data_IF_455123890187
#
_entry.id   IF_455123890187
#
_cell.length_a   1.000
_cell.length_b   1.000
_cell.length_c   1.000
_cell.angle_alpha   90.00
_cell.angle_beta   90.00
_cell.angle_gamma   90.00
#
_symmetry.space_group_name_H-M   'P 1'
#
loop_
_entity.id
_entity.type
_entity.pdbx_description
1 polymer ?
#
# COMPACT_ATOMS: atom_id res chain seq x y z
N UNK A 1 0.95 22.00 23.73
CA UNK A 1 -0.20 21.38 23.01
C UNK A 1 -0.70 20.72 21.57
N UNK A 2 -0.82 21.87 21.07
CA UNK A 2 -0.48 21.44 19.35
C UNK A 2 0.31 20.46 18.63
N UNK A 3 1.63 20.42 19.52
CA UNK A 3 2.57 19.78 18.76
C UNK A 3 2.63 18.55 19.31
N UNK A 4 2.30 18.20 20.54
CA UNK A 4 1.65 16.74 21.41
C UNK A 4 0.48 16.14 20.35
N UNK A 5 -0.19 17.40 20.44
CA UNK A 5 -1.41 16.41 19.13
C UNK A 5 -1.26 15.93 17.89
N UNK A 6 -0.35 16.72 17.33
CA UNK A 6 0.25 16.00 16.17
C UNK A 6 1.14 15.06 15.84
N UNK A 7 2.07 14.88 16.84
CA UNK A 7 2.84 13.60 17.52
C UNK A 7 1.89 12.54 17.46
N UNK A 8 0.97 12.82 18.70
CA UNK A 8 -0.14 11.84 18.63
C UNK A 8 -0.85 11.01 17.54
N UNK A 9 -1.68 12.19 16.72
CA UNK A 9 -2.18 12.25 14.97
C UNK A 9 -1.25 11.20 14.11
N UNK A 10 0.25 11.34 13.75
CA UNK A 10 1.14 10.88 13.53
C UNK A 10 1.48 9.46 14.09
N UNK A 11 1.32 8.73 15.33
CA UNK A 11 1.70 7.88 16.27
C UNK A 11 0.34 6.99 15.83
N UNK A 12 -0.53 7.57 15.53
CA UNK A 12 -2.30 7.17 15.45
C UNK A 12 -1.95 6.33 13.97
N UNK A 13 -1.86 7.36 13.13
CA UNK A 13 -1.53 7.17 11.31
C UNK A 13 -0.55 6.15 11.92
N UNK A 14 0.95 5.94 11.70
CA UNK A 14 1.56 4.68 11.94
C UNK A 14 0.84 3.30 11.82
N UNK A 15 -0.07 2.99 13.19
CA UNK A 15 -0.29 2.08 13.40
C UNK A 15 -1.69 1.52 12.91
N UNK A 16 -2.08 2.14 10.81
CA UNK A 16 -3.12 1.89 10.80
C UNK A 16 -2.77 0.96 9.24
N UNK A 17 -1.64 0.65 8.92
CA UNK A 17 -0.78 -0.36 7.98
C UNK A 17 0.62 -0.93 8.62
N UNK A 18 0.71 -0.64 9.79
CA UNK A 18 2.57 -0.97 10.15
C UNK A 18 2.58 -2.35 10.45
N UNK A 19 1.48 -3.05 10.98
CA UNK A 19 1.79 -4.85 10.60
C UNK A 19 1.58 -4.96 9.00
N UNK A 20 0.92 -4.85 8.29
CA UNK A 20 0.98 -5.79 7.11
C UNK A 20 2.24 -5.16 6.65
N UNK A 21 2.46 -3.71 6.41
CA UNK A 21 3.85 -2.95 5.99
C UNK A 21 5.30 -3.96 6.91
N UNK A 22 4.85 -4.09 7.84
CA UNK A 22 5.94 -4.69 8.87
C UNK A 22 6.45 -6.21 7.95
N UNK A 23 5.36 -6.97 7.91
CA UNK A 23 5.52 -8.76 7.52
C UNK A 23 6.28 -8.18 6.19
N UNK A 24 5.15 -7.70 4.94
CA UNK A 24 5.89 -7.56 3.88
C UNK A 24 7.72 -7.11 3.67
N UNK A 25 7.84 -5.95 4.58
CA UNK A 25 9.84 -6.20 4.96
C UNK A 25 10.46 -7.55 4.99
N UNK A 26 9.54 -8.53 6.14
CA UNK A 26 9.98 -9.94 6.79
C UNK A 26 9.97 -10.82 5.81
N UNK A 27 9.27 -10.46 4.65
CA UNK A 27 9.47 -11.39 3.84
C UNK A 27 10.44 -12.28 3.17
N UNK A 28 11.65 -11.74 3.28
CA UNK A 28 12.65 -12.22 2.50
C UNK A 28 13.40 -13.02 3.32
N UNK A 29 13.65 -12.86 4.48
CA UNK A 29 13.57 -13.94 5.42
C UNK A 29 12.75 -14.48 5.90
N UNK A 30 11.54 -15.06 5.76
CA UNK A 30 10.09 -15.72 5.58
C UNK A 30 10.58 -16.95 5.15
N UNK A 31 10.58 -16.43 3.68
CA UNK A 31 10.68 -16.87 2.15
C UNK A 31 11.48 -18.32 2.48
N UNK A 32 12.56 -18.51 3.35
CA UNK A 32 13.70 -19.39 3.78
C UNK A 32 13.09 -20.03 4.64
N UNK A 33 12.51 -20.07 5.60
CA UNK A 33 12.15 -20.85 6.65
C UNK A 33 10.74 -21.25 6.52
N UNK A 34 9.94 -20.67 5.87
CA UNK A 34 8.44 -21.11 5.79
C UNK A 34 8.21 -21.92 4.54
N UNK A 35 7.27 -22.78 4.94
CA UNK A 35 7.32 -24.11 4.05
C UNK A 35 6.59 -23.34 2.10
N UNK A 36 5.81 -22.30 2.27
CA UNK A 36 5.51 -21.75 1.31
C UNK A 36 6.57 -21.03 0.17
N UNK A 37 7.48 -20.54 0.73
CA UNK A 37 8.93 -20.50 0.19
C UNK A 37 8.54 -19.26 -0.53
N UNK A 38 8.65 -18.50 -2.04
CA UNK A 38 8.78 -17.74 -2.70
C UNK A 38 7.57 -17.58 -3.21
N UNK A 39 6.59 -18.55 -2.80
CA UNK A 39 5.27 -18.30 -3.43
C UNK A 39 4.50 -17.75 -2.00
N UNK A 40 5.17 -17.33 -0.76
CA UNK A 40 4.29 -16.81 0.48
C UNK A 40 3.79 -15.36 0.21
N UNK A 41 4.38 -14.34 -0.59
CA UNK A 41 4.18 -13.22 -0.94
C UNK A 41 2.43 -13.31 -1.76
N UNK A 42 1.77 -14.44 -2.67
CA UNK A 42 0.83 -14.99 -3.23
C UNK A 42 -0.10 -15.24 -2.35
N UNK A 43 0.19 -16.01 -1.58
CA UNK A 43 -0.73 -16.17 0.40
C UNK A 43 -0.72 -15.46 0.67
N UNK A 44 0.01 -14.22 0.89
CA UNK A 44 -0.22 -13.21 1.93
C UNK A 44 -1.51 -11.96 1.07
N UNK A 45 -1.23 -12.33 0.07
CA UNK A 45 -2.11 -11.24 -0.94
C UNK A 45 -3.04 -11.47 -1.19
N UNK A 46 -3.58 -12.78 -1.73
CA UNK A 46 -5.06 -13.22 -1.41
C UNK A 46 -6.01 -13.55 0.08
N UNK A 47 -4.85 -13.63 0.78
CA UNK A 47 -5.46 -13.09 2.33
C UNK A 47 -5.78 -11.83 2.95
N UNK A 48 -5.03 -10.93 2.51
CA UNK A 48 -5.52 -9.80 2.44
C UNK A 48 -6.41 -9.14 1.58
N UNK A 49 -6.77 -10.17 0.60
CA UNK A 49 -8.31 -9.28 -0.23
C UNK A 49 -9.15 -10.14 0.56
N UNK A 50 -8.96 -11.26 1.52
CA UNK A 50 -10.23 -11.96 2.18
C UNK A 50 -10.39 -10.80 3.28
N UNK A 51 -9.68 -10.87 3.60
CA UNK A 51 -9.53 -9.63 4.61
C UNK A 51 -10.18 -8.07 4.29
N UNK A 52 -10.85 -7.93 3.08
CA UNK A 52 -11.25 -6.69 2.72
C UNK A 52 -12.83 -6.97 3.61
N UNK A 53 -13.22 -8.17 3.88
CA UNK A 53 -14.69 -8.53 4.53
C UNK A 53 -14.82 -7.35 5.55
N UNK A 54 -14.05 -6.68 6.18
CA UNK A 54 -13.98 -5.90 7.24
C UNK A 54 -14.63 -4.70 7.05
N UNK A 55 -13.96 -4.14 5.91
CA UNK A 55 -14.14 -2.44 5.46
C UNK A 55 -15.78 -2.84 4.64
N UNK A 56 -15.94 -3.97 4.01
CA UNK A 56 -17.50 -4.06 3.93
C UNK A 56 -18.39 -4.46 4.95
N UNK A 57 -17.75 -4.94 6.19
CA UNK A 57 -18.42 -5.02 7.41
C UNK A 57 -18.99 -3.82 8.14
N UNK A 58 -18.19 -2.72 8.28
CA UNK A 58 -18.61 -1.42 8.48
C UNK A 58 -19.37 -0.86 7.83
N UNK A 59 -19.29 -0.93 6.44
CA UNK A 59 -19.78 -0.42 5.10
C UNK A 59 -21.14 -0.48 5.38
N UNK A 60 -21.53 -1.61 5.29
CA UNK A 60 -22.69 -2.24 5.50
C UNK A 60 -23.62 -1.85 6.87
N UNK A 61 -22.77 -1.79 8.03
CA UNK A 61 -23.35 -1.79 9.27
C UNK A 61 -23.86 -0.12 9.38
N UNK A 62 -23.04 0.37 9.14
CA UNK A 62 -23.24 2.27 8.85
C UNK A 62 -24.29 2.05 7.56
N UNK A 63 -24.72 1.33 6.96
CA UNK A 63 -25.97 1.62 5.95
C UNK A 63 -27.03 0.91 6.53
N UNK A 64 -27.61 -0.27 7.33
CA UNK A 64 -28.13 -0.97 7.78
C UNK A 64 -28.75 -0.35 9.47
N UNK A 65 -27.56 -0.30 10.13
CA UNK A 65 -27.78 0.13 11.62
C UNK A 65 -27.35 1.43 11.81
N UNK A 66 -27.10 2.57 11.65
CA UNK A 66 -27.01 3.79 11.82
C UNK A 66 -26.72 4.31 13.02
N UNK A 67 -25.63 4.62 13.73
CA UNK A 67 -25.27 4.36 14.91
C UNK A 67 -25.12 3.39 16.38
N UNK A 68 -25.02 2.65 15.19
CA UNK A 68 -24.77 1.30 16.14
C UNK A 68 -23.60 1.09 16.21
N UNK A 69 -23.20 1.31 15.59
CA UNK A 69 -20.89 1.41 15.46
C UNK A 69 -20.51 2.70 15.82
N UNK A 70 -20.55 2.84 17.09
CA UNK A 70 -19.46 4.27 17.15
C UNK A 70 -18.12 4.15 17.33
N UNK A 71 -17.52 4.79 16.44
CA UNK A 71 -16.03 4.71 16.26
C UNK A 71 -15.16 4.83 17.43
N UNK A 72 -15.10 4.68 18.57
CA UNK A 72 -14.21 5.20 19.63
C UNK A 72 -13.93 3.66 19.72
N UNK A 73 -15.10 2.40 20.09
CA UNK A 73 -15.33 1.34 20.67
C UNK A 73 -14.82 0.44 19.49
N UNK A 74 -15.36 0.87 18.39
CA UNK A 74 -14.53 -0.04 16.99
C UNK A 74 -13.04 0.30 17.26
N UNK A 75 -12.77 1.63 17.08
CA UNK A 75 -10.64 1.26 16.85
C UNK A 75 -10.46 0.71 18.19
N UNK A 76 -10.71 0.40 19.34
CA UNK A 76 -10.26 -0.19 20.14
C UNK A 76 -10.38 -1.63 20.19
N UNK A 77 -11.24 -1.79 19.90
CA UNK A 77 -11.19 -3.93 18.83
C UNK A 77 -10.64 -4.08 18.03
N UNK A 78 -10.33 -2.88 17.01
CA UNK A 78 -9.42 -3.26 15.85
C UNK A 78 -8.15 -3.29 16.43
N UNK A 79 -7.68 -2.18 17.03
CA UNK A 79 -5.73 -2.15 17.61
C UNK A 79 -5.44 -2.96 18.31
N UNK A 80 -6.68 -3.47 19.74
CA UNK A 80 -6.20 -4.61 20.55
C UNK A 80 -6.50 -5.93 19.73
N UNK A 81 -6.73 -6.32 18.98
CA UNK A 81 -6.96 -7.52 17.76
C UNK A 81 -5.72 -7.66 16.97
N UNK A 82 -4.77 -6.55 16.48
CA UNK A 82 -4.03 -5.94 16.17
C UNK A 82 -2.56 -6.28 16.80
N UNK A 83 -3.08 -5.69 18.34
CA UNK A 83 -1.79 -6.12 19.04
C UNK A 83 -2.03 -7.81 19.72
N UNK A 84 -2.92 -8.26 19.56
CA UNK A 84 -2.90 -9.25 20.30
C UNK A 84 -2.19 -10.38 19.01
N UNK A 85 -2.75 -10.18 17.58
CA UNK A 85 -2.40 -10.71 16.77
C UNK A 85 -0.79 -10.10 16.09
N UNK A 86 -0.16 -9.42 16.83
CA UNK A 86 1.27 -9.40 16.22
C UNK A 86 2.12 -9.59 17.44
N UNK A 87 1.37 -10.11 18.61
CA UNK A 87 2.30 -10.68 19.76
C UNK A 87 1.96 -12.13 19.81
N UNK A 88 1.07 -12.59 19.35
CA UNK A 88 1.05 -14.13 18.84
C UNK A 88 1.87 -14.29 17.51
N UNK A 89 2.08 -13.47 16.60
CA UNK A 89 2.61 -14.14 15.46
C UNK A 89 4.10 -13.52 15.99
N UNK A 90 4.60 -13.19 17.04
CA UNK A 90 5.87 -13.10 17.13
C UNK A 90 6.67 -14.65 17.99
N UNK A 91 5.35 -15.63 18.64
CA UNK A 91 5.45 -16.56 19.29
C UNK A 91 5.15 -17.70 17.72
N UNK A 92 4.15 -17.68 16.97
CA UNK A 92 3.76 -18.72 16.37
C UNK A 92 4.48 -18.42 14.84
N UNK A 93 5.00 -17.93 14.16
CA UNK A 93 5.01 -17.36 12.89
C UNK A 93 5.78 -18.83 12.36
N UNK A 94 6.49 -19.38 13.17
CA UNK A 94 7.37 -20.65 12.50
C UNK A 94 6.33 -21.90 12.62
N UNK A 95 5.44 -22.31 13.67
CA UNK A 95 4.38 -23.04 14.05
C UNK A 95 3.83 -23.57 12.07
N UNK A 96 4.30 -24.70 11.61
CA UNK A 96 3.54 -25.48 10.40
C UNK A 96 2.20 -26.62 11.18
N UNK A 97 1.75 -26.52 9.88
CA UNK A 97 0.44 -27.97 10.48
C UNK A 97 0.73 -28.66 8.62
N UNK A 98 0.06 -29.83 8.41
CA UNK A 98 -0.17 -30.44 7.69
C UNK A 98 -1.52 -30.32 6.58
N UNK A 99 -1.85 -29.40 5.85
CA UNK A 99 -3.02 -29.04 5.03
C UNK A 99 -2.90 -29.87 3.52
N UNK A 100 -3.88 -30.82 3.56
CA UNK A 100 -3.77 -31.66 2.17
C UNK A 100 -2.20 -32.14 1.87
N UNK A 101 -1.92 -32.93 3.10
CA UNK A 101 -0.36 -33.48 3.38
C UNK A 101 0.76 -32.69 3.24
N UNK A 102 0.94 -31.56 2.99
CA UNK A 102 1.55 -30.60 2.60
C UNK A 102 2.02 -29.67 3.77
N UNK A 103 2.80 -29.43 4.62
CA UNK A 103 3.42 -28.64 5.76
C UNK A 103 2.87 -27.52 5.41
N UNK A 104 2.11 -26.14 5.91
CA UNK A 104 1.75 -25.31 5.60
C UNK A 104 1.97 -23.97 6.91
N UNK A 105 2.59 -22.87 6.91
CA UNK A 105 2.75 -22.19 7.96
C UNK A 105 1.55 -21.63 8.57
N UNK A 106 0.20 -22.53 8.82
CA UNK A 106 -1.37 -21.93 8.97
C UNK A 106 -1.36 -21.43 9.97
N UNK A 107 -0.49 -20.83 11.91
CA UNK A 107 -0.65 -19.73 12.43
C UNK A 107 -0.22 -18.61 11.82
N UNK A 108 0.70 -17.77 11.08
CA UNK A 108 0.90 -17.37 10.34
C UNK A 108 0.23 -17.21 9.18
N UNK A 109 -0.62 -17.68 8.77
CA UNK A 109 -1.11 -17.54 7.33
C UNK A 109 -2.66 -16.84 8.46
N UNK A 110 -3.10 -17.74 9.68
CA UNK A 110 -3.68 -17.15 10.18
C UNK A 110 -3.89 -16.02 10.75
N UNK A 111 -2.70 -15.61 11.16
CA UNK A 111 -2.76 -14.31 12.22
C UNK A 111 -2.67 -13.01 10.95
N UNK A 112 -1.74 -13.36 10.02
CA UNK A 112 -1.64 -12.77 9.00
C UNK A 112 -3.25 -12.61 8.11
N UNK A 113 -3.97 -12.93 8.68
CA UNK A 113 -5.43 -12.65 8.03
C UNK A 113 -6.24 -11.46 8.62
N UNK A 114 -6.31 -11.63 10.71
CA UNK A 114 -6.05 -10.86 11.21
C UNK A 114 -5.39 -9.79 11.55
N UNK A 115 -4.50 -9.59 11.20
CA UNK A 115 -3.48 -8.26 11.10
C UNK A 115 -3.77 -7.67 9.23
N UNK A 116 -4.03 -8.50 8.17
CA UNK A 116 -4.85 -7.87 7.23
C UNK A 116 -6.26 -7.44 7.47
N UNK A 117 -6.82 -7.78 8.59
CA UNK A 117 -8.24 -7.76 8.82
C UNK A 117 -8.48 -5.96 9.33
N UNK A 118 -7.53 -6.06 10.00
CA UNK A 118 -7.27 -4.77 11.19
C UNK A 118 -6.75 -3.68 10.23
N UNK A 119 -5.52 -3.85 9.40
CA UNK A 119 -4.87 -2.73 8.34
C UNK A 119 -6.12 -2.51 7.47
N UNK A 120 -7.41 -3.33 6.90
CA UNK A 120 -7.99 -2.86 6.20
C UNK A 120 -9.10 -1.92 6.57
N UNK A 121 -9.37 -2.73 7.40
CA UNK A 121 -10.77 -1.86 8.75
C UNK A 121 -10.46 -0.17 9.31
N UNK A 122 -9.15 -0.23 9.30
CA UNK A 122 -8.55 0.87 10.24
C UNK A 122 -8.52 2.10 9.42
N UNK A 123 -8.31 1.85 7.58
CA UNK A 123 -8.43 2.78 6.83
C UNK A 123 -10.20 3.42 6.63
N UNK A 124 -10.91 2.45 6.96
CA UNK A 124 -12.40 3.04 6.66
C UNK A 124 -13.01 3.40 8.03
N UNK A 125 -11.86 3.56 9.61
CA UNK A 125 -12.67 3.83 10.87
C UNK A 125 -11.58 4.81 11.27
N UNK A 126 -10.56 4.95 11.08
CA UNK A 126 -9.47 5.71 11.76
C UNK A 126 -9.61 7.00 11.07
N UNK A 127 -10.36 7.56 9.74
CA UNK A 127 -10.07 8.29 9.04
C UNK A 127 -11.53 9.30 9.76
N UNK A 128 -12.85 8.81 9.69
CA UNK A 128 -13.61 9.58 10.39
C UNK A 128 -13.51 9.86 11.87
N UNK A 129 -12.89 9.15 12.34
CA UNK A 129 -12.37 9.65 13.97
C UNK A 129 -11.33 10.95 13.79
N UNK A 130 -10.83 11.22 12.73
CA UNK A 130 -9.33 12.29 12.94
C UNK A 130 -10.25 13.12 12.22
N UNK A 131 -11.73 13.15 11.54
CA UNK A 131 -12.53 13.99 10.98
C UNK A 131 -13.05 14.90 12.27
N UNK A 132 -13.40 14.72 13.18
CA UNK A 132 -13.81 14.68 14.82
C UNK A 132 -12.97 15.73 15.09
N UNK A 133 -11.25 16.12 14.91
CA UNK A 133 -10.18 16.79 15.22
C UNK A 133 -10.37 18.11 14.24
N UNK A 134 -9.16 19.12 15.00
CA UNK A 134 -9.34 19.96 13.80
C UNK A 134 -8.64 19.61 12.70
N UNK A 135 -8.86 20.04 11.45
CA UNK A 135 -8.25 19.62 10.01
C UNK A 135 -6.55 19.29 9.83
N UNK A 136 -5.91 20.77 10.33
CA UNK A 136 -4.41 20.35 10.58
C UNK A 136 -4.00 19.06 10.47
N UNK A 137 -4.33 17.99 11.72
CA UNK A 137 -4.26 17.10 12.35
C UNK A 137 -4.49 15.80 11.07
N UNK A 138 -5.13 15.95 10.17
CA UNK A 138 -5.38 14.86 9.21
C UNK A 138 -3.97 14.62 8.04
N UNK A 139 -3.29 16.25 8.08
CA UNK A 139 -2.15 16.20 7.00
C UNK A 139 -1.33 14.86 8.32
N UNK A 140 -0.92 15.19 9.30
CA UNK A 140 -0.05 14.57 10.22
C UNK A 140 -0.48 12.95 10.35
N UNK A 141 -1.50 12.66 10.08
CA UNK A 141 -2.12 11.17 10.38
C UNK A 141 -1.67 10.29 8.70
N UNK A 142 -2.08 11.27 7.76
CA UNK A 142 -1.49 10.70 6.80
C UNK A 142 0.06 10.53 6.46
N UNK A 143 1.00 11.72 7.01
CA UNK A 143 2.33 11.64 7.06
C UNK A 143 2.69 10.78 8.47
N UNK A 144 1.90 9.88 9.32
CA UNK A 144 1.82 8.64 10.49
C UNK A 144 1.85 7.44 9.27
N UNK A 145 0.72 7.45 8.57
CA UNK A 145 0.43 6.63 7.45
C UNK A 145 1.49 6.20 6.68
N UNK A 146 2.07 7.21 5.95
CA UNK A 146 3.54 6.68 5.40
C UNK A 146 4.66 6.25 6.12
N UNK A 147 4.99 6.69 7.06
CA UNK A 147 6.02 5.68 7.81
C UNK A 147 5.47 4.84 8.36
N UNK A 148 4.68 4.04 8.40
CA UNK A 148 4.27 3.01 8.86
C UNK A 148 5.33 1.79 7.81
N UNK A 149 5.44 1.90 6.99
CA UNK A 149 6.00 1.16 5.89
C UNK A 149 7.78 1.96 5.78
N UNK A 150 7.91 2.80 6.01
CA UNK A 150 9.43 3.19 6.30
C UNK A 150 10.21 2.48 7.87
N UNK A 151 9.30 2.96 8.64
CA UNK A 151 9.74 2.18 10.20
C UNK A 151 10.00 1.14 10.40
N UNK A 152 8.92 0.12 9.73
CA UNK A 152 9.70 -1.83 9.81
C UNK A 152 10.84 -1.65 8.89
N UNK A 153 11.26 -1.27 7.54
CA UNK A 153 11.96 -1.37 6.73
C UNK A 153 13.24 -0.77 7.69
N UNK A 154 13.28 0.13 7.87
CA UNK A 154 15.16 0.76 8.90
C UNK A 154 14.87 -0.39 9.87
N UNK A 155 14.20 -0.88 10.29
CA UNK A 155 14.45 -1.90 10.89
C UNK A 155 14.67 -3.52 10.46
N UNK A 156 14.27 -4.29 9.76
CA UNK A 156 14.44 -5.02 8.75
C UNK A 156 15.72 -4.67 7.79
N UNK A 157 16.02 -3.76 7.47
CA UNK A 157 16.96 -3.65 7.16
C UNK A 157 18.42 -3.35 8.32
N UNK A 158 18.41 -3.30 9.06
CA UNK A 158 19.22 -3.05 10.44
C UNK A 158 19.55 -4.55 10.89
N UNK A 159 18.06 -5.16 10.62
CA UNK A 159 18.08 -6.62 11.24
C UNK A 159 19.04 -7.69 9.60
N UNK A 160 19.33 -7.15 9.04
CA UNK A 160 19.76 -7.60 8.20
C UNK A 160 19.01 -9.18 7.64
N UNK A 161 17.79 -8.80 7.20
CA UNK A 161 16.39 -9.40 6.76
C UNK A 161 17.19 -10.11 5.63
N UNK A 162 17.19 -11.48 5.23
CA UNK A 162 17.52 -11.63 3.75
C UNK A 162 18.91 -12.01 3.47
N UNK A 163 19.80 -11.47 4.17
CA UNK A 163 21.36 -11.21 3.42
C UNK A 163 22.23 -12.32 3.44
N UNK A 164 22.60 -12.79 2.06
CA UNK A 164 23.21 -13.91 1.30
C UNK A 164 24.34 -13.54 1.23
N UNK A 165 25.03 -14.57 1.09
CA UNK A 165 26.78 -14.77 0.45
C UNK A 165 26.94 -16.19 -0.60
N UNK A 166 27.40 -15.89 -1.52
CA UNK A 166 27.63 -16.91 -2.61
C UNK A 166 29.06 -17.84 -1.61
N UNK A 167 28.55 -18.93 -1.63
CA UNK A 167 29.49 -20.17 -0.91
C UNK A 167 29.83 -21.41 -2.01
N UNK A 168 31.33 -21.34 -2.79
CA UNK A 168 31.92 -22.64 -3.29
C UNK A 168 31.46 -23.64 -2.48
N UNK A 169 31.06 -24.70 -2.88
CA UNK A 169 30.55 -25.94 -2.69
C UNK A 169 30.87 -26.89 -3.76
N UNK A 170 31.93 -27.93 -2.90
CA UNK A 170 32.09 -28.86 -3.93
C UNK A 170 31.27 -30.34 -3.89
N UNK A 171 30.72 -30.35 -4.54
CA UNK A 171 30.29 -31.49 -4.43
C UNK A 171 30.77 -33.34 -5.42
N UNK A 172 30.92 -34.35 -4.67
CA UNK A 172 30.98 -35.13 -5.10
C UNK A 172 30.35 -35.77 -5.96
N UNK A 173 30.35 -35.93 -7.39
CA UNK A 173 29.29 -36.54 -8.40
C UNK A 173 30.33 -37.76 -8.79
N UNK A 174 29.36 -39.11 -8.98
CA UNK A 174 29.54 -39.94 -9.86
C UNK A 174 29.44 -39.84 -11.55
N UNK A 175 30.16 -39.46 -12.23
CA UNK A 175 30.04 -39.10 -13.44
C UNK A 175 30.46 -40.70 -14.54
N UNK A 176 29.29 -41.24 -14.91
CA UNK A 176 29.16 -42.55 -15.60
C UNK A 176 29.56 -41.78 -17.40
N UNK A 177 31.08 -42.46 -17.75
CA UNK A 177 31.39 -42.37 -19.04
C UNK A 177 31.39 -43.51 -19.27
N UNK A 178 30.20 -44.09 -20.56
CA UNK A 178 30.11 -45.15 -20.82
C UNK A 178 30.08 -46.19 -19.91
N UNK A 179 31.20 -47.00 -19.86
CA UNK A 179 30.27 -48.45 -18.89
C UNK A 179 31.23 -48.32 -17.10
N UNK A 180 32.07 -47.08 -17.44
CA UNK A 180 33.24 -46.71 -16.65
C UNK A 180 32.27 -45.48 -15.33
N UNK A 181 31.94 -45.88 -14.14
CA UNK A 181 31.72 -44.62 -13.26
C UNK A 181 32.74 -44.13 -12.40
N UNK A 182 33.49 -42.94 -12.93
CA UNK A 182 34.83 -41.67 -12.22
C UNK A 182 34.44 -41.00 -11.03
N UNK A 183 34.82 -40.95 -10.04
CA UNK A 183 34.38 -40.22 -8.96
C UNK A 183 34.70 -38.35 -9.42
N UNK A 184 34.05 -37.75 -10.03
CA UNK A 184 34.12 -36.31 -9.97
C UNK A 184 33.66 -35.26 -9.23
N UNK A 185 34.10 -34.53 -9.01
CA UNK A 185 34.46 -33.82 -8.00
C UNK A 185 33.56 -32.20 -8.73
N UNK A 186 32.18 -31.52 -8.80
CA UNK A 186 32.14 -30.38 -9.64
C UNK A 186 31.76 -29.56 -8.15
N UNK A 187 32.54 -28.54 -8.75
CA UNK A 187 32.15 -27.21 -7.37
C UNK A 187 30.86 -26.52 -8.26
N UNK A 188 29.91 -26.10 -7.23
CA UNK A 188 28.75 -25.06 -7.27
C UNK A 188 28.89 -23.81 -6.63
N UNK A 189 28.17 -22.81 -6.50
CA UNK A 189 27.94 -21.93 -6.07
C UNK A 189 26.47 -22.06 -5.73
N UNK A 190 26.11 -22.15 -4.52
CA UNK A 190 24.73 -22.38 -3.73
C UNK A 190 25.23 -20.78 -2.95
N UNK A 191 23.81 -20.33 -2.83
CA UNK A 191 23.64 -19.27 -1.81
C UNK A 191 23.02 -19.28 -0.58
N UNK A 192 24.08 -19.00 0.43
CA UNK A 192 23.90 -18.85 1.98
C UNK A 192 23.76 -17.88 2.60
N UNK A 193 22.37 -18.18 2.71
CA UNK A 193 21.94 -17.25 3.66
C UNK A 193 22.47 -16.94 5.51
N UNK A 194 22.89 -15.71 5.34
CA UNK A 194 23.35 -15.02 6.85
C UNK A 194 22.22 -14.95 7.68
N UNK A 195 22.80 -15.22 8.93
CA UNK A 195 22.05 -14.82 9.95
C UNK A 195 21.73 -13.93 10.23
N UNK A 196 20.26 -13.64 10.74
CA UNK A 196 20.09 -12.19 10.63
C UNK A 196 20.50 -11.39 11.82
N UNK A 197 20.78 -10.28 12.32
CA UNK A 197 21.35 -10.26 13.56
C UNK A 197 20.65 -10.11 14.66
N UNK A 198 18.81 -10.46 14.59
CA UNK A 198 18.04 -10.52 15.55
C UNK A 198 16.81 -11.30 14.74
N UNK A 199 16.62 -12.33 15.76
CA UNK A 199 15.04 -12.96 15.38
C UNK A 199 14.11 -12.47 14.68
N UNK A 200 12.95 -13.20 13.76
CA UNK A 200 11.73 -12.42 13.22
C UNK A 200 11.13 -11.97 14.70
N UNK A 201 11.13 -12.84 15.69
CA UNK A 201 10.58 -12.56 17.12
C UNK A 201 10.81 -11.79 17.51
N UNK A 202 11.77 -11.07 17.63
CA UNK A 202 12.45 -9.45 18.15
C UNK A 202 11.48 -8.87 17.34
N UNK A 203 11.25 -8.96 15.83
CA UNK A 203 10.98 -7.78 14.64
C UNK A 203 9.51 -7.70 15.04
N UNK A 204 8.92 -8.69 14.71
CA UNK A 204 7.23 -8.85 15.50
C UNK A 204 6.87 -7.94 16.95
N UNK A 205 7.76 -8.25 17.71
CA UNK A 205 7.76 -7.75 19.34
C UNK A 205 8.08 -6.02 19.14
N UNK A 206 8.65 -5.75 17.94
CA UNK A 206 9.08 -4.19 17.69
C UNK A 206 7.62 -3.83 17.21
N UNK A 207 6.83 -4.70 15.95
CA UNK A 207 5.72 -4.35 15.20
C UNK A 207 4.46 -4.06 16.65
N UNK A 208 4.42 -5.38 17.34
CA UNK A 208 3.01 -5.35 18.16
C UNK A 208 3.95 -4.25 19.33
N UNK A 209 5.04 -3.48 19.60
CA UNK A 209 5.50 -2.27 20.59
C UNK A 209 4.86 -0.89 19.95
N UNK A 210 4.92 -0.97 18.18
CA UNK A 210 3.97 0.16 17.37
C UNK A 210 3.09 0.38 17.73
N UNK A 211 2.05 -1.13 17.84
CA UNK A 211 0.30 -1.18 17.85
C UNK A 211 0.00 -0.82 18.86
N UNK A 212 0.54 -1.20 20.11
CA UNK A 212 0.22 -0.74 21.54
C UNK A 212 0.38 1.13 21.55
N UNK A 213 2.00 1.85 20.80
CA UNK A 213 1.78 3.10 20.62
C UNK A 213 0.93 3.37 20.38
N UNK A 214 -0.27 3.10 18.98
CA UNK A 214 -1.13 3.44 18.18
C UNK A 214 -2.46 3.37 19.27
N UNK A 215 -2.26 2.64 20.14
CA UNK A 215 -3.53 2.47 21.10
C UNK A 215 -3.32 3.46 22.16
N UNK A 216 -2.44 3.44 23.13
CA UNK A 216 -1.72 4.32 23.30
C UNK A 216 -2.53 5.93 23.29
N UNK A 217 -1.76 6.26 22.02
CA UNK A 217 -1.94 7.76 20.46
C UNK A 217 -3.32 7.92 21.24
N UNK A 218 -4.07 6.70 20.17
CA UNK A 218 -5.70 7.10 20.31
C UNK A 218 -6.22 7.10 21.54
N UNK A 219 -5.89 6.84 22.76
CA UNK A 219 -6.58 6.87 24.04
C UNK A 219 -6.35 8.52 24.42
N UNK A 220 -5.24 8.88 24.13
CA UNK A 220 -4.90 10.29 24.71
C UNK A 220 -5.84 11.02 23.67
N UNK A 221 -6.17 10.79 22.28
CA UNK A 221 -6.59 11.47 21.03
C UNK A 221 -8.33 11.63 21.17
N UNK A 222 -8.85 10.28 22.08
CA UNK A 222 -9.85 10.27 21.99
C UNK A 222 -10.67 10.95 23.17
N UNK A 223 -9.59 11.59 24.10
CA UNK A 223 -9.95 12.63 25.31
C UNK A 223 -9.95 14.20 25.01
N UNK A 224 -9.62 14.29 23.88
CA UNK A 224 -9.28 15.41 23.34
C UNK A 224 -10.95 16.33 23.04
N UNK A 225 -10.92 17.42 22.93
CA UNK A 225 -12.33 18.37 22.94
C UNK A 225 -12.37 18.06 21.73
N UNK A 226 -13.94 17.62 21.38
CA UNK A 226 -14.13 17.25 19.49
C UNK A 226 -14.76 18.64 19.07
N UNK A 227 -14.10 18.99 18.30
CA UNK A 227 -14.51 20.07 17.34
C UNK A 227 -15.75 19.99 16.58
N UNK A 228 -16.79 19.95 16.70
CA UNK A 228 -17.70 19.09 15.99
C UNK A 228 -18.37 20.08 14.75
N UNK A 229 -18.19 21.72 15.54
CA UNK A 229 -18.23 22.78 14.32
C UNK A 229 -17.55 23.01 12.81
N UNK A 230 -16.36 22.64 12.89
CA UNK A 230 -15.91 22.64 11.62
C UNK A 230 -15.86 21.79 10.89
N UNK A 231 -16.64 20.52 11.56
CA UNK A 231 -16.22 19.18 10.17
C UNK A 231 -17.49 18.95 9.67
N UNK A 232 -18.77 19.35 10.18
CA UNK A 232 -20.00 19.69 9.23
C UNK A 232 -19.74 20.92 7.82
N UNK A 233 -18.69 21.90 8.53
CA UNK A 233 -18.07 22.69 7.11
C UNK A 233 -17.80 21.87 6.03
N UNK A 234 -16.74 20.90 6.49
CA UNK A 234 -15.76 20.49 5.40
C UNK A 234 -16.20 18.90 5.02
N UNK A 235 -17.54 18.54 5.72
CA UNK A 235 -18.20 17.40 4.97
C UNK A 235 -18.57 17.82 3.79
N UNK A 236 -17.99 19.08 3.02
CA UNK A 236 -18.65 19.64 2.25
C UNK A 236 -16.97 20.78 1.81
N UNK A 237 -15.75 20.14 1.50
CA UNK A 237 -14.81 21.27 1.23
C UNK A 237 -15.29 22.32 -0.34
N UNK A 238 -16.06 23.44 0.14
CA UNK A 238 -16.51 24.47 -0.38
C UNK A 238 -14.90 25.48 -0.07
N UNK A 239 -14.29 25.92 -1.16
CA UNK A 239 -13.35 26.51 -1.11
C UNK A 239 -12.13 26.58 -0.60
N UNK A 240 -11.52 26.22 -1.13
CA UNK A 240 -9.70 26.32 -0.67
C UNK A 240 -9.89 27.64 -1.41
N UNK A 241 -10.19 28.91 -0.93
CA UNK A 241 -9.62 30.00 -1.64
C UNK A 241 -7.68 29.86 -1.73
N UNK A 242 -7.91 29.87 -2.99
CA UNK A 242 -6.42 29.77 -3.53
C UNK A 242 -6.99 31.66 -4.25
N UNK A 243 -6.64 32.59 -3.02
CA UNK A 243 -6.34 33.96 -3.66
C UNK A 243 -5.20 33.88 -4.66
N UNK A 244 -5.85 34.18 -5.99
CA UNK A 244 -4.34 34.05 -7.16
C UNK A 244 -4.95 35.66 -7.54
N UNK A 245 -3.54 36.39 -6.97
CA UNK A 245 -2.66 37.61 -7.41
C UNK A 245 -3.34 37.88 -8.66
N UNK A 246 -3.38 39.08 -7.94
CA UNK A 246 -3.81 40.56 -9.09
C UNK A 246 -2.62 40.91 -9.91
N UNK A 247 -2.79 41.41 -11.01
CA UNK A 247 -2.25 42.61 -11.78
C UNK A 247 -1.54 42.12 -12.64
N UNK A 248 -2.60 42.22 -14.57
CA UNK A 248 -1.30 42.94 -15.51
C UNK A 248 -2.42 44.11 -16.01
N UNK A 249 -1.80 46.05 -15.85
CA UNK A 249 -2.53 47.13 -16.33
C UNK A 249 -3.13 46.68 -17.20
N UNK A 250 -4.48 47.36 -17.85
CA UNK A 250 -5.00 48.35 -19.25
C UNK A 250 -5.37 49.68 -18.62
N UNK A 251 -4.49 50.48 -19.25
CA UNK A 251 -4.28 51.88 -19.42
C UNK A 251 -6.11 52.55 -20.36
N UNK A 252 -6.47 53.83 -19.16
CA UNK A 252 -6.60 54.84 -20.14
C UNK A 252 -8.38 55.01 -19.79
N UNK A 253 -8.29 55.94 -19.29
CA UNK A 253 -8.99 57.17 -19.04
C UNK A 253 -10.38 57.42 -19.80
N UNK A 254 -11.63 57.34 -19.10
CA UNK A 254 -12.65 58.48 -19.40
C UNK A 254 -13.99 58.51 -19.24
N UNK A 255 -14.47 59.57 -18.62
CA UNK A 255 -15.84 60.19 -18.52
C UNK A 255 -17.05 60.12 -17.35
N UNK A 256 -17.14 60.55 -16.74
CA UNK A 256 -18.22 61.17 -16.35
C UNK A 256 -19.76 60.70 -15.91
N UNK A 257 -20.22 60.95 -14.80
CA UNK A 257 -21.28 61.87 -14.13
C UNK A 257 -22.39 60.72 -13.36
N UNK A 258 -22.47 61.51 -11.97
CA UNK A 258 -23.92 61.87 -11.76
C UNK A 258 -24.75 60.52 -10.50
N UNK A 259 -24.36 61.07 -9.31
CA UNK A 259 -25.66 61.30 -8.79
C UNK A 259 -26.50 60.03 -7.98
N UNK A 260 -26.61 59.88 -6.52
CA UNK A 260 -27.83 59.44 -5.74
C UNK A 260 -27.66 57.86 -5.47
N UNK A 261 -27.07 58.16 -3.96
CA UNK A 261 -27.49 57.45 -2.98
C UNK A 261 -28.72 57.63 -2.17
N UNK A 262 -29.88 57.00 -2.75
CA UNK A 262 -30.00 55.94 -0.54
C UNK A 262 -30.34 54.65 -1.21
N UNK A 263 -30.07 53.99 -0.31
CA UNK A 263 -30.58 52.62 0.23
C UNK A 263 -31.55 52.44 0.92
N UNK A 264 -32.36 51.98 1.32
CA UNK A 264 -32.78 50.21 0.83
C UNK A 264 -34.15 49.85 1.01
N UNK A 265 -33.86 48.63 -0.09
CA UNK A 265 -35.09 47.63 0.25
C UNK A 265 -34.95 46.80 -0.80
N UNK A 266 -33.93 45.73 -1.12
CA UNK A 266 -33.94 44.60 -2.28
C UNK A 266 -33.90 43.10 -0.90
N UNK A 267 -34.87 42.34 -0.71
CA UNK A 267 -34.69 41.14 -0.37
C UNK A 267 -33.57 40.05 -1.45
N UNK A 268 -32.72 40.42 -0.82
CA UNK A 268 -31.32 39.40 -2.08
C UNK A 268 -31.49 38.17 -1.19
N UNK A 269 -32.12 37.51 -1.87
CA UNK A 269 -31.72 35.21 -1.41
C UNK A 269 -30.23 35.80 -1.72
N UNK A 270 -29.53 35.02 -1.10
CA UNK A 270 -27.94 34.48 -1.31
C UNK A 270 -28.37 33.68 -2.42
N UNK A 271 -27.45 34.08 -3.38
CA UNK A 271 -27.23 33.17 -4.66
C UNK A 271 -26.23 31.92 -4.30
N UNK A 272 -26.76 30.95 -3.70
CA UNK A 272 -25.92 29.86 -4.24
C UNK A 272 -24.94 29.84 -5.43
N UNK A 273 -23.60 30.14 -5.06
CA UNK A 273 -23.30 29.75 -6.56
C UNK A 273 -23.14 28.52 -6.34
N UNK A 274 -23.86 28.05 -7.51
CA UNK A 274 -23.86 26.64 -8.04
C UNK A 274 -22.38 26.17 -8.72
N UNK A 275 -21.49 25.41 -7.62
CA UNK A 275 -20.50 24.78 -8.41
C UNK A 275 -21.21 23.93 -9.24
N UNK A 276 -20.46 24.60 -10.84
CA UNK A 276 -21.12 23.77 -11.62
C UNK A 276 -20.73 22.33 -11.91
N UNK A 277 -21.94 21.71 -11.97
CA UNK A 277 -22.40 20.18 -11.92
C UNK A 277 -21.50 20.08 -13.40
N UNK A 278 -20.09 19.76 -13.64
CA UNK A 278 -19.44 18.97 -14.98
C UNK A 278 -20.19 17.85 -15.17
N UNK A 279 -20.93 17.72 -16.23
CA UNK A 279 -21.56 16.07 -17.07
C UNK A 279 -21.21 15.77 -17.23
N UNK A 280 -20.08 14.66 -17.01
CA UNK A 280 -19.72 13.55 -17.49
C UNK A 280 -20.31 12.64 -18.98
N UNK A 281 -20.50 12.03 -19.57
CA UNK A 281 -20.47 11.24 -20.64
C UNK A 281 -20.36 9.61 -20.03
N UNK A 282 -21.07 8.93 -19.88
CA UNK A 282 -21.46 7.53 -19.50
C UNK A 282 -20.15 6.84 -19.77
N UNK A 283 -19.47 7.66 -20.56
CA UNK A 283 -18.18 6.66 -21.30
C UNK A 283 -17.09 7.13 -20.47
N UNK A 284 -16.80 8.53 -20.01
CA UNK A 284 -15.81 8.87 -19.15
C UNK A 284 -15.92 8.53 -18.29
N UNK A 285 -17.66 8.36 -17.58
CA UNK A 285 -17.23 7.54 -16.20
C UNK A 285 -17.11 6.26 -16.35
N UNK A 286 -17.36 5.13 -17.54
CA UNK A 286 -16.96 3.70 -17.65
C UNK A 286 -15.51 3.96 -17.67
N UNK A 287 -14.86 4.52 -17.95
CA UNK A 287 -13.13 4.79 -18.20
C UNK A 287 -12.59 4.70 -16.55
N UNK A 288 -13.54 5.75 -16.13
CA UNK A 288 -12.65 6.49 -14.45
C UNK A 288 -12.72 4.57 -14.06
N UNK A 289 -13.92 4.30 -14.02
CA UNK A 289 -13.86 3.46 -13.16
C UNK A 289 -13.16 1.98 -13.57
N UNK A 290 -12.92 1.68 -14.74
CA UNK A 290 -11.95 1.01 -14.97
C UNK A 290 -10.48 1.31 -15.21
N UNK A 291 -10.21 2.31 -15.26
CA UNK A 291 -8.70 2.81 -14.42
C UNK A 291 -8.25 2.38 -13.13
N UNK A 292 -9.85 2.50 -12.05
CA UNK A 292 -9.65 2.61 -10.70
C UNK A 292 -9.31 0.98 -10.55
N UNK A 293 -10.28 -0.13 -11.10
CA UNK A 293 -10.43 -1.64 -10.64
C UNK A 293 -8.88 -2.00 -11.62
N UNK A 294 -8.49 -1.40 -12.57
CA UNK A 294 -7.05 -1.98 -12.92
C UNK A 294 -6.11 -1.36 -12.28
N UNK A 295 -6.03 -0.58 -11.49
CA UNK A 295 -4.54 0.02 -10.97
C UNK A 295 -4.88 -0.38 -9.83
N UNK A 296 -5.68 -0.85 -9.09
CA UNK A 296 -6.20 -1.51 -7.91
C UNK A 296 -5.77 -3.03 -8.37
N UNK A 297 -6.04 -3.41 -9.38
CA UNK A 297 -5.75 -4.95 -9.61
C UNK A 297 -4.05 -5.05 -9.67
N UNK A 298 -3.23 -4.23 -10.68
CA UNK A 298 -1.96 -4.16 -11.05
C UNK A 298 -1.05 -4.31 -9.64
N UNK A 299 -2.01 -2.83 -8.03
CA UNK A 299 -0.88 -2.34 -7.48
C UNK A 299 -1.43 -3.25 -6.36
N UNK A 300 -2.33 -3.95 -5.87
CA UNK A 300 -2.75 -5.15 -5.01
C UNK A 300 -3.23 -6.29 -4.73
N UNK A 301 -3.00 -6.99 -6.16
CA UNK A 301 -3.29 -8.13 -6.63
C UNK A 301 -2.10 -8.98 -7.39
N UNK A 302 -2.08 -8.26 -8.72
CA UNK A 302 -1.17 -8.89 -9.64
C UNK A 302 0.49 -8.62 -9.48
N UNK A 303 1.21 -7.66 -8.76
CA UNK A 303 2.18 -7.26 -8.84
C UNK A 303 2.89 -8.06 -7.09
N UNK A 304 2.16 -7.17 -6.45
CA UNK A 304 2.95 -7.74 -5.07
C UNK A 304 3.04 -9.47 -5.03
N UNK A 305 2.14 -10.54 -5.36
CA UNK A 305 1.99 -11.77 -5.36
C UNK A 305 2.97 -12.11 -6.47
N UNK A 306 4.05 -11.84 -7.12
CA UNK A 306 5.22 -12.04 -8.25
C UNK A 306 6.14 -10.97 -7.70
N UNK A 307 6.37 -9.72 -6.22
CA UNK A 307 7.52 -9.08 -6.24
C UNK A 307 8.87 -10.07 -5.41
N UNK A 308 8.87 -10.68 -4.76
CA UNK A 308 9.73 -12.22 -4.73
C UNK A 308 10.42 -12.68 -5.82
N UNK A 309 9.77 -13.01 -6.89
CA UNK A 309 10.36 -13.39 -8.21
C UNK A 309 10.95 -11.96 -8.96
N UNK A 310 10.49 -11.12 -8.69
CA UNK A 310 10.90 -9.88 -9.80
C UNK A 310 12.56 -9.59 -9.31
N UNK A 311 12.21 -9.42 -7.75
CA UNK A 311 13.71 -8.53 -6.80
C UNK A 311 14.51 -9.45 -6.52
N UNK A 312 14.09 -10.77 -5.63
CA UNK A 312 14.97 -11.57 -5.19
C UNK A 312 16.41 -11.84 -6.12
N UNK A 313 16.22 -12.21 -7.70
CA UNK A 313 17.18 -12.38 -8.41
C UNK A 313 18.50 -11.72 -7.86
N UNK A 314 17.74 -10.07 -7.87
CA UNK A 314 18.93 -8.94 -7.86
C UNK A 314 19.44 -8.62 -6.05
N UNK A 315 19.30 -9.56 -5.54
CA UNK A 315 19.41 -10.18 -4.38
C UNK A 315 18.39 -8.63 -3.56
N UNK A 316 18.90 -9.50 -2.14
CA UNK A 316 17.87 -8.91 -1.35
C UNK A 316 17.95 -7.43 -0.80
N UNK A 317 18.60 -6.85 -0.83
CA UNK A 317 18.97 -5.36 -0.77
C UNK A 317 18.18 -4.71 -1.86
N UNK A 318 18.01 -5.46 -2.90
CA UNK A 318 17.08 -4.57 -3.99
C UNK A 318 15.72 -4.74 -3.92
N UNK A 319 15.06 -6.26 -3.01
CA UNK A 319 14.10 -6.46 -2.83
C UNK A 319 13.70 -5.42 -1.44
N UNK A 320 14.40 -5.24 -0.61
CA UNK A 320 14.00 -4.52 0.54
C UNK A 320 13.69 -2.96 0.02
N UNK A 321 14.81 -2.54 -0.49
CA UNK A 321 14.88 -1.49 -1.14
C UNK A 321 13.64 -0.82 -2.05
N UNK A 322 12.96 -2.11 -2.85
CA UNK A 322 11.90 -1.92 -3.41
C UNK A 322 10.51 -1.85 -2.86
N UNK A 323 10.31 -2.46 -2.05
CA UNK A 323 9.45 -2.85 -1.02
C UNK A 323 9.32 -1.20 0.07
N UNK A 324 10.49 -0.98 0.27
CA UNK A 324 10.30 -0.02 1.04
C UNK A 324 9.85 1.41 0.88
N UNK A 325 10.89 1.46 -0.44
CA UNK A 325 11.10 2.69 -1.57
C UNK A 325 9.04 2.83 -1.88
N UNK A 326 8.47 1.86 -2.45
CA UNK A 326 7.21 1.40 -3.26
C UNK A 326 6.11 2.10 -1.81
N UNK A 327 6.04 1.19 -0.96
CA UNK A 327 5.40 1.71 0.13
C UNK A 327 5.38 3.39 1.03
N UNK A 328 6.61 3.75 0.45
CA UNK A 328 6.87 5.24 0.80
C UNK A 328 6.01 6.22 -0.63
N UNK A 329 5.93 5.40 -1.70
CA UNK A 329 5.76 5.89 -2.78
C UNK A 329 4.28 6.76 -2.89
N UNK A 330 3.21 5.88 -1.85
CA UNK A 330 1.61 6.11 -2.23
C UNK A 330 1.50 7.71 -1.06
N UNK A 331 2.27 7.66 0.10
CA UNK A 331 2.27 9.07 0.68
C UNK A 331 2.75 9.88 -0.19
N UNK A 332 3.94 10.05 -0.64
CA UNK A 332 4.55 10.96 -1.73
C UNK A 332 3.32 11.51 -2.60
N UNK A 333 2.74 10.62 -3.39
CA UNK A 333 1.96 10.55 -4.53
C UNK A 333 0.62 11.15 -4.11
N UNK A 334 0.34 11.06 -2.76
CA UNK A 334 -0.76 11.81 -1.84
C UNK A 334 -0.63 13.25 -2.20
N UNK A 335 0.94 13.53 -1.13
CA UNK A 335 1.41 14.85 -1.19
C UNK A 335 0.95 15.78 -2.88
N UNK A 336 1.33 14.96 -3.83
CA UNK A 336 1.59 15.64 -5.14
C UNK A 336 0.17 15.90 -5.51
N UNK A 337 -0.20 14.80 -5.70
CA UNK A 337 -1.77 15.23 -5.73
C UNK A 337 -2.37 16.48 -4.77
N UNK A 338 -2.34 16.53 -4.14
CA UNK A 338 -2.80 17.93 -2.94
C UNK A 338 -1.85 18.68 -3.80
N UNK A 339 -0.90 18.83 -4.39
CA UNK A 339 0.06 19.94 -4.58
C UNK A 339 -0.31 20.68 -5.86
N UNK A 340 -0.16 19.37 -7.01
CA UNK A 340 -0.80 19.53 -8.41
C UNK A 340 -1.59 18.65 -8.96
N UNK A 341 -3.18 19.14 -8.39
CA UNK A 341 -4.23 18.21 -8.93
C UNK A 341 -4.32 18.50 -10.40
N UNK A 342 -4.02 17.19 -10.87
CA UNK A 342 -4.30 17.17 -12.81
C UNK A 342 -5.64 16.68 -13.15
N UNK A 343 -6.83 17.32 -13.13
CA UNK A 343 -7.87 16.65 -13.54
C UNK A 343 -8.44 15.98 -14.84
N UNK A 344 -7.15 15.98 -15.60
CA UNK A 344 -7.10 15.89 -17.16
C UNK A 344 -7.72 14.28 -17.03
N UNK A 345 -8.16 13.83 -17.74
CA UNK A 345 -8.88 12.14 -18.27
C UNK A 345 -7.54 11.95 -19.49
N UNK A 346 -7.17 12.90 -20.05
CA UNK A 346 -5.95 12.32 -21.04
C UNK A 346 -4.71 12.06 -20.23
N UNK A 347 -4.68 13.07 -19.53
CA UNK A 347 -3.01 13.08 -18.38
C UNK A 347 -3.43 11.75 -17.39
N UNK A 348 -4.36 11.29 -16.67
CA UNK A 348 -4.40 10.26 -16.03
C UNK A 348 -4.56 9.16 -16.68
N UNK A 349 -4.91 8.73 -18.24
CA UNK A 349 -4.80 7.80 -19.28
C UNK A 349 -3.35 7.39 -19.31
N UNK A 350 -2.47 8.77 -19.55
CA UNK A 350 -1.45 8.23 -20.05
C UNK A 350 -0.57 7.99 -19.08
N UNK A 351 -0.81 8.60 -17.58
CA UNK A 351 0.20 8.18 -16.64
C UNK A 351 -0.31 6.70 -16.09
N UNK A 352 -1.49 6.48 -15.83
CA UNK A 352 -1.99 4.87 -16.14
C UNK A 352 -0.81 4.02 -17.41
N UNK A 353 -1.27 4.22 -17.90
CA UNK A 353 -0.22 3.58 -19.36
C UNK A 353 1.44 3.42 -19.16
N UNK A 354 1.66 5.00 -18.65
CA UNK A 354 2.75 4.59 -18.08
C UNK A 354 3.62 3.73 -16.63
N UNK A 355 2.53 4.02 -15.90
CA UNK A 355 2.36 3.42 -14.57
C UNK A 355 2.03 1.70 -14.93
N UNK A 356 1.44 1.39 -16.03
CA UNK A 356 1.56 0.02 -16.70
C UNK A 356 2.54 -0.42 -16.92
N UNK A 357 3.21 -0.11 -17.85
CA UNK A 357 4.62 -0.03 -18.79
C UNK A 357 5.57 -0.28 -17.18
N UNK A 358 5.55 0.58 -16.47
CA UNK A 358 6.60 -0.29 -15.30
C UNK A 358 6.27 -1.33 -14.87
N UNK A 359 4.73 -1.67 -14.50
CA UNK A 359 4.41 -2.99 -13.91
C UNK A 359 4.47 -4.04 -14.68
N UNK A 360 4.29 -3.85 -16.41
CA UNK A 360 4.62 -4.82 -17.49
C UNK A 360 6.44 -5.66 -17.23
N UNK A 361 7.14 -4.50 -16.85
CA UNK A 361 8.36 -4.62 -17.31
C UNK A 361 8.99 -5.60 -15.94
N UNK A 362 7.98 -5.25 -13.98
CA UNK A 362 8.48 -6.14 -13.10
C UNK A 362 7.94 -7.21 -13.18
N UNK A 363 6.84 -7.53 -13.91
CA UNK A 363 6.06 -8.35 -14.36
C UNK A 363 7.07 -9.95 -15.49
N UNK A 364 7.25 -9.00 -16.31
CA UNK A 364 8.46 -9.66 -17.29
C UNK A 364 9.91 -10.15 -16.74
N UNK A 365 10.36 -9.44 -15.55
CA UNK A 365 11.21 -9.72 -14.46
C UNK A 365 11.43 -10.89 -13.62
N UNK A 366 10.15 -10.56 -13.49
CA UNK A 366 9.53 -12.16 -12.11
C UNK A 366 9.35 -13.39 -13.27
N UNK A 367 8.87 -13.31 -14.54
CA UNK A 367 8.53 -14.27 -15.53
C UNK A 367 9.89 -15.34 -16.24
N UNK A 368 11.03 -14.23 -16.24
CA UNK A 368 12.70 -14.80 -16.74
C UNK A 368 13.10 -15.06 -15.43
N UNK A 369 13.04 -15.07 -14.39
CA UNK A 369 13.17 -15.63 -13.31
C UNK A 369 13.90 -17.33 -13.71
N UNK A 370 14.66 -17.65 -13.39
CA UNK A 370 15.98 -17.42 -12.22
C UNK A 370 16.65 -16.10 -12.90
N UNK A 371 16.67 -15.94 -14.32
CA UNK A 371 17.63 -15.28 -15.17
C UNK A 371 16.98 -14.09 -15.89
N UNK A 372 16.51 -12.58 -14.73
CA UNK A 372 15.91 -11.65 -15.48
C UNK A 372 17.10 -10.96 -16.10
N UNK A 373 16.59 -9.53 -17.23
CA UNK A 373 17.46 -9.09 -17.38
C UNK A 373 18.69 -7.83 -16.80
N UNK A 374 19.88 -7.87 -17.22
CA UNK A 374 20.27 -7.35 -16.50
C UNK A 374 21.08 -7.78 -14.76
N UNK A 375 20.62 -9.06 -14.70
CA UNK A 375 21.31 -9.87 -13.31
C UNK A 375 22.35 -9.42 -13.05
N UNK A 376 23.38 -9.68 -13.64
CA UNK A 376 25.00 -9.49 -13.44
C UNK A 376 25.44 -7.96 -13.38
N UNK A 377 24.82 -7.06 -13.40
CA UNK A 377 25.25 -5.75 -13.70
C UNK A 377 25.21 -5.06 -12.50
N UNK A 378 24.94 -4.18 -12.00
CA UNK A 378 24.66 -3.16 -11.15
C UNK A 378 24.07 -2.10 -11.33
N UNK A 379 23.17 -1.75 -12.64
CA UNK A 379 22.36 -1.37 -13.51
C UNK A 379 21.27 -2.08 -13.15
N UNK A 380 20.93 -3.52 -13.09
CA UNK A 380 19.74 -4.37 -12.89
C UNK A 380 19.37 -3.93 -11.75
N UNK A 381 20.08 -4.13 -10.26
CA UNK A 381 19.55 -3.89 -9.25
C UNK A 381 18.55 -2.09 -9.05
N UNK A 382 19.59 -1.23 -9.42
CA UNK A 382 18.93 0.17 -9.79
C UNK A 382 17.40 0.40 -10.57
N UNK A 383 17.46 -0.32 -11.65
CA UNK A 383 16.33 -0.10 -12.78
C UNK A 383 15.32 -0.71 -12.04
N UNK A 384 15.40 -1.88 -11.51
CA UNK A 384 13.86 -2.64 -10.81
C UNK A 384 13.62 -1.92 -9.42
N UNK A 385 14.39 -1.56 -8.84
CA UNK A 385 14.16 -0.56 -7.55
C UNK A 385 13.31 0.55 -8.13
N UNK A 386 13.51 1.51 -8.93
CA UNK A 386 13.42 2.80 -9.70
C UNK A 386 11.64 2.27 -10.16
N UNK A 387 11.97 1.06 -11.30
CA UNK A 387 10.79 0.51 -11.86
C UNK A 387 9.49 0.89 -11.30
N UNK A 388 9.82 -0.24 -9.89
CA UNK A 388 8.34 -0.24 -8.79
C UNK A 388 8.07 0.67 -8.34
N UNK A 389 9.23 1.66 -7.56
CA UNK A 389 8.48 2.99 -7.16
C UNK A 389 8.06 3.74 -8.03
N UNK A 390 8.09 3.98 -9.15
CA UNK A 390 7.16 4.65 -10.50
C UNK A 390 6.47 3.82 -10.95
N UNK A 391 6.38 2.71 -11.05
CA UNK A 391 4.98 1.71 -10.79
C UNK A 391 3.88 2.61 -10.01
N UNK A 392 4.60 2.08 -8.45
CA UNK A 392 3.79 2.49 -7.49
C UNK A 392 3.20 4.23 -6.94
N UNK A 393 4.23 4.81 -6.96
CA UNK A 393 4.16 6.16 -7.25
C UNK A 393 3.06 7.29 -8.40
N UNK A 394 3.44 6.33 -9.44
CA UNK A 394 2.29 6.59 -10.76
C UNK A 394 0.89 6.43 -10.35
N UNK A 395 0.59 4.99 -10.20
CA UNK A 395 -0.71 4.58 -10.20
C UNK A 395 -0.96 4.77 -9.27
N UNK A 396 -0.59 5.11 -7.95
CA UNK A 396 -1.23 5.79 -6.87
C UNK A 396 -1.89 7.30 -7.12
N UNK A 397 -1.13 8.03 -7.68
CA UNK A 397 -0.87 9.37 -8.11
C UNK A 397 -2.74 9.17 -8.72
N UNK A 398 -3.21 8.20 -9.96
CA UNK A 398 -4.02 7.99 -10.56
C UNK A 398 -5.17 7.55 -10.38
N UNK A 399 -5.00 6.40 -8.65
CA UNK A 399 -6.43 6.57 -7.89
C UNK A 399 -6.41 7.67 -6.88
N UNK A 400 -5.50 8.50 -6.65
CA UNK A 400 -5.64 9.73 -5.68
C UNK A 400 -6.67 11.05 -6.56
N UNK A 401 -6.43 10.73 -8.15
CA UNK A 401 -7.00 12.18 -8.46
C UNK A 401 -8.53 11.33 -9.10
N UNK A 402 -8.44 9.92 -9.63
CA UNK A 402 -9.71 9.34 -9.79
C UNK A 402 -10.40 9.64 -8.40
N UNK A 403 -10.32 9.32 -7.02
CA UNK A 403 -10.78 9.82 -5.72
C UNK A 403 -11.55 11.24 -6.35
N UNK A 404 -10.21 12.07 -6.36
CA UNK A 404 -10.86 13.39 -6.21
C UNK A 404 -12.16 13.82 -7.24
N UNK A 405 -11.75 13.60 -8.60
CA UNK A 405 -13.01 13.74 -9.95
C UNK A 405 -14.04 13.30 -9.15
N UNK A 406 -14.02 11.67 -8.78
CA UNK A 406 -15.68 11.46 -8.44
C UNK A 406 -15.99 11.67 -7.15
N UNK A 407 -15.42 12.30 -6.40
CA UNK A 407 -15.50 13.00 -4.91
C UNK A 407 -16.56 14.17 -5.51
N UNK A 408 -16.24 15.01 -6.24
CA UNK A 408 -16.89 16.10 -6.83
C UNK A 408 -18.17 15.53 -7.62
N UNK A 409 -18.68 14.64 -7.79
CA UNK A 409 -19.43 14.28 -8.37
C UNK A 409 -20.85 14.13 -7.64
N UNK A 410 -20.84 13.13 -6.61
CA UNK A 410 -21.55 12.43 -5.63
C UNK A 410 -21.26 11.64 -4.58
N UNK A 411 -21.63 11.96 -3.29
CA UNK A 411 -21.36 10.61 -2.43
C UNK A 411 -21.72 9.08 -3.26
N UNK A 412 -22.47 8.57 -4.22
CA UNK A 412 -22.70 7.43 -4.45
C UNK A 412 -21.53 7.26 -5.39
N UNK A 413 -21.07 7.59 -6.17
CA UNK A 413 -19.74 7.64 -6.80
C UNK A 413 -18.89 7.47 -6.17
N UNK A 414 -18.48 7.82 -4.97
CA UNK A 414 -17.48 7.93 -4.53
C UNK A 414 -17.35 6.34 -3.60
N UNK A 415 -18.88 5.36 -3.41
CA UNK A 415 -18.93 4.83 -2.88
C UNK A 415 -18.61 3.66 -3.90
N UNK A 416 -19.08 3.63 -5.78
CA UNK A 416 -18.49 3.09 -6.33
C UNK A 416 -17.06 3.00 -6.64
N UNK A 417 -16.31 4.11 -6.07
CA UNK A 417 -15.00 3.95 -6.17
C UNK A 417 -14.34 3.13 -5.25
N UNK A 418 -14.41 2.75 -3.94
CA UNK A 418 -14.05 1.75 -3.01
C UNK A 418 -14.58 0.66 -3.62
N UNK A 419 -15.79 0.15 -3.98
CA UNK A 419 -16.37 -1.02 -4.66
C UNK A 419 -15.42 -1.23 -5.71
N UNK A 420 -14.96 -0.52 -6.51
CA UNK A 420 -14.30 -0.92 -7.81
C UNK A 420 -13.24 -1.00 -7.88
N UNK A 421 -12.15 -0.26 -6.66
CA UNK A 421 -11.18 -0.30 -6.25
C UNK A 421 -10.69 -2.10 -5.41
N UNK A 422 -12.13 -2.28 -4.44
CA UNK A 422 -11.90 -3.56 -4.18
C UNK A 422 -12.33 -5.14 -4.85
N UNK A 423 -12.99 -4.49 -6.03
CA UNK A 423 -13.09 -5.36 -7.17
C UNK A 423 -12.13 -6.07 -8.23
N UNK A 424 -11.01 -4.56 -8.07
CA UNK A 424 -10.42 -4.80 -9.03
C UNK A 424 -8.77 -5.63 -8.36
N UNK A 425 -8.57 -5.44 -6.82
CA UNK A 425 -7.35 -6.20 -6.24
C UNK A 425 -8.29 -7.38 -5.99
N UNK A 426 -9.27 -7.66 -5.66
CA UNK A 426 -9.32 -9.01 -5.20
C UNK A 426 -9.57 -10.18 -6.67
N UNK A 427 -9.79 -9.22 -7.86
CA UNK A 427 -9.74 -10.14 -9.46
C UNK A 427 -8.16 -10.79 -9.82
N UNK A 428 -7.49 -9.15 -9.50
CA UNK A 428 -5.77 -9.71 -9.37
C UNK A 428 -5.25 -10.87 -8.50
N UNK A 429 -5.97 -10.55 -7.23
CA UNK A 429 -5.30 -11.73 -6.54
C UNK A 429 -5.53 -13.15 -7.06
N UNK A 430 -7.15 -13.50 -7.07
CA UNK A 430 -7.64 -14.35 -7.95
C UNK A 430 -7.30 -14.96 -8.89
N UNK A 431 -6.43 -13.99 -9.96
CA UNK A 431 -5.85 -14.67 -11.34
C UNK A 431 -4.58 -15.33 -10.76
N UNK A 432 -3.61 -14.02 -9.99
CA UNK A 432 -2.26 -14.89 -9.46
C UNK A 432 -2.14 -15.67 -9.08
N UNK A 433 -3.01 -15.81 -7.92
CA UNK A 433 -2.92 -17.19 -7.07
C UNK A 433 -2.57 -18.58 -7.99
N UNK A 434 -3.89 -18.60 -8.27
CA UNK A 434 -3.21 -20.03 -9.53
C UNK A 434 -1.89 -20.24 -10.09
N UNK A 435 -1.84 -18.89 -10.93
CA UNK A 435 -0.78 -18.80 -11.05
C UNK A 435 0.70 -18.91 -11.03
N UNK A 436 0.61 -18.37 -10.25
CA UNK A 436 2.10 -19.18 -8.53
C UNK A 436 2.20 -20.33 -8.45
N UNK A 437 0.86 -20.37 -7.69
CA UNK A 437 1.17 -21.79 -6.56
C UNK A 437 0.80 -23.10 -7.35
N UNK A 438 -0.66 -22.57 -8.33
CA UNK A 438 -1.10 -24.33 -8.76
C UNK A 438 -0.29 -24.56 -10.40
N UNK A 439 -0.06 -23.52 -11.48
CA UNK A 439 0.42 -23.47 -12.55
C UNK A 439 1.87 -23.61 -12.63
N UNK A 440 3.09 -22.59 -11.20
CA UNK A 440 4.19 -22.58 -11.18
C UNK A 440 4.89 -22.08 -12.44
N UNK A 441 4.02 -20.71 -13.19
CA UNK A 441 5.21 -20.15 -13.53
C UNK A 441 5.65 -19.80 -13.59
N UNK A 442 6.51 -19.02 -12.33
CA UNK A 442 7.81 -18.10 -11.86
C UNK A 442 8.26 -19.47 -11.11
N UNK A 443 9.57 -19.23 -11.22
CA UNK A 443 10.92 -20.36 -11.17
C UNK A 443 11.52 -19.06 -10.10
N UNK A 444 11.90 -20.02 -8.61
CA UNK A 444 12.70 -19.38 -7.85
C UNK A 444 13.90 -19.22 -8.14
N UNK A 445 15.02 -18.18 -8.32
CA UNK A 445 16.32 -17.93 -8.38
C UNK A 445 17.18 -18.38 -6.66
N UNK A 446 18.15 -19.18 -7.45
CA UNK A 446 19.54 -19.73 -6.89
C UNK A 446 20.26 -18.10 -6.98
N UNK A 447 20.55 -17.05 -6.29
CA UNK A 447 21.40 -16.15 -6.32
C UNK A 447 22.77 -15.92 -6.87
N UNK A 448 23.26 -17.41 -6.21
CA UNK A 448 24.99 -17.56 -6.49
C UNK A 448 24.83 -18.82 -7.84
N UNK A 449 23.60 -19.39 -8.15
CA UNK A 449 23.50 -20.55 -8.93
C UNK A 449 23.19 -20.12 -10.33
N UNK A 450 23.86 -19.59 -11.16
CA UNK A 450 23.91 -18.93 -12.59
C UNK A 450 23.37 -19.84 -13.67
N UNK A 451 22.61 -20.74 -13.81
CA UNK A 451 22.23 -22.13 -14.41
C UNK A 451 20.88 -21.60 -15.04
N UNK A 452 20.99 -20.94 -15.95
CA UNK A 452 20.06 -19.89 -16.94
C UNK A 452 19.73 -21.09 -17.80
N UNK A 453 18.75 -22.05 -17.98
CA UNK A 453 17.86 -22.87 -18.98
C UNK A 453 18.45 -22.12 -20.20
N UNK A 454 19.52 -22.48 -21.21
CA UNK A 454 19.38 -22.38 -22.66
C UNK A 454 18.87 -22.67 -23.59
#
# INVERSE_FOLDING_TARGET
>A
MALLTHLLACVFGTGSWVAINGLWVEVPLLVTALPEQWDLPSYITIIIQTANVGPLFVTLMHRFRPGLLKEVPVIYVIVSTGILSCVLLAFLWSHTSPVGGVPHSTAFLVLTFFLSLVDCTSSVTFLPFMMQLQPRYLTTFFIGEGLSGLIPAVIALGQGSGISECVNVTRVVNITSGNETTEGSVSQMETHYLPANFPPFLFFLLTAAMMVACLVAFFFLSRQPKVWELSQQQLFPSSITLSSFDQLPEDGAGSRDQGGCPCPSDTVQPEKGQLEKVSFSVAKLAFIYFLIAWTSSLTNGVLPSVQSYSCLPYGNTAYHLSATLSSMANPVACIVAMLLPGRSLVLLGALAAAGTAFGAYNMAMAAMSPCPLLQPSPWGDAVIVLSWVLFTGTLSYVKVMAGVILRSRSHGALLCYGAMEQLGSLLGALLMFPLVNVYGFFQSADYCSLRCPG
#
